data_IF_001765779312
#
_entry.id   IF_001765779312
#
_cell.length_a   1.000
_cell.length_b   1.000
_cell.length_c   1.000
_cell.angle_alpha   90.00
_cell.angle_beta   90.00
_cell.angle_gamma   90.00
#
_symmetry.space_group_name_H-M   'P 1'
#
loop_
_entity.id
_entity.type
_entity.pdbx_description
1 polymer ?
#
# COMPACT_ATOMS: atom_id res chain seq x y z
N UNK A 1 7.03 -5.95 16.01
CA UNK A 1 5.90 -5.60 16.73
C UNK A 1 4.85 -6.89 16.76
N UNK A 2 3.61 -6.91 17.46
CA UNK A 2 2.91 -8.03 17.52
C UNK A 2 1.52 -8.90 17.37
N UNK A 3 1.16 -7.74 16.17
CA UNK A 3 -0.05 -8.41 15.88
C UNK A 3 -0.07 -8.92 14.35
N UNK A 4 1.32 -9.24 13.64
CA UNK A 4 1.52 -10.04 12.65
C UNK A 4 1.31 -11.47 13.13
N UNK A 5 1.86 -11.99 13.48
CA UNK A 5 1.50 -13.56 14.52
C UNK A 5 -0.03 -14.08 14.44
N UNK A 6 -0.86 -13.04 15.11
CA UNK A 6 -1.85 -13.05 15.46
C UNK A 6 -2.52 -13.20 13.88
N UNK A 7 -2.21 -12.29 12.49
CA UNK A 7 -3.21 -12.16 11.59
C UNK A 7 -2.72 -13.32 10.39
N UNK A 8 -1.23 -13.37 10.79
CA UNK A 8 -0.55 -15.17 9.67
C UNK A 8 -1.21 -16.14 9.85
N UNK A 9 -1.91 -15.97 11.33
CA UNK A 9 -3.04 -17.58 12.11
C UNK A 9 -4.42 -16.93 11.12
N UNK A 10 -5.30 -15.65 11.01
CA UNK A 10 -6.09 -16.10 10.10
C UNK A 10 -6.06 -16.15 8.60
N UNK A 11 -4.70 -15.77 8.26
CA UNK A 11 -4.72 -16.00 6.58
C UNK A 11 -4.08 -17.79 6.50
N UNK A 12 -3.76 -18.18 7.47
CA UNK A 12 -4.11 -19.80 7.59
C UNK A 12 -5.44 -20.37 7.76
N UNK A 13 -6.35 -19.76 8.40
CA UNK A 13 -7.85 -20.42 8.26
C UNK A 13 -8.91 -20.49 6.50
N UNK A 14 -7.67 -18.76 5.90
CA UNK A 14 -8.42 -19.00 4.62
C UNK A 14 -7.12 -20.04 3.68
N UNK A 15 -6.02 -20.53 4.45
CA UNK A 15 -5.51 -21.56 3.35
C UNK A 15 -5.74 -22.63 3.49
N UNK A 16 -6.99 -22.62 4.61
CA UNK A 16 -7.59 -24.34 5.32
C UNK A 16 -8.89 -24.28 4.37
N UNK A 17 -9.38 -23.06 3.84
CA UNK A 17 -10.31 -23.01 3.03
C UNK A 17 -10.06 -23.16 1.58
N UNK A 18 -9.14 -22.72 0.80
CA UNK A 18 -8.21 -23.43 -0.50
C UNK A 18 -7.98 -25.01 -0.26
N UNK A 19 -7.51 -25.59 0.82
CA UNK A 19 -7.26 -27.04 1.26
C UNK A 19 -8.28 -27.53 0.84
N UNK A 20 -9.45 -27.01 1.55
CA UNK A 20 -10.83 -28.33 1.63
C UNK A 20 -11.46 -28.43 0.08
N UNK A 21 -11.36 -26.94 -0.53
CA UNK A 21 -12.44 -27.04 -2.10
C UNK A 21 -11.18 -27.86 -3.03
N UNK A 22 -9.73 -28.19 -2.49
CA UNK A 22 -8.73 -28.80 -3.30
C UNK A 22 -9.60 -30.24 -3.28
N UNK A 23 -9.16 -30.50 -1.84
CA UNK A 23 -9.66 -32.44 -1.45
C UNK A 23 -10.39 -32.96 -1.31
N UNK A 24 -11.71 -32.06 -1.21
CA UNK A 24 -13.21 -32.96 -1.73
C UNK A 24 -13.51 -32.70 -3.05
N UNK A 25 -12.91 -34.48 -3.31
CA UNK A 25 -13.30 -34.80 -4.58
C UNK A 25 -14.76 -35.41 -4.42
N UNK A 26 -15.58 -35.78 -5.14
CA UNK A 26 -16.61 -36.39 -5.41
C UNK A 26 -18.18 -35.59 -4.33
N UNK A 27 -17.85 -35.15 -3.62
CA UNK A 27 -18.98 -34.59 -2.84
C UNK A 27 -19.37 -33.01 -2.81
N UNK A 28 -18.77 -32.47 -3.58
CA UNK A 28 -19.16 -30.91 -3.73
C UNK A 28 -19.20 -30.90 -5.20
N UNK A 29 -20.04 -29.69 -5.57
CA UNK A 29 -20.18 -28.96 -6.88
C UNK A 29 -19.30 -28.03 -7.23
N UNK A 30 -18.37 -27.77 -8.50
CA UNK A 30 -18.15 -26.63 -8.82
C UNK A 30 -17.95 -25.23 -8.16
N UNK A 31 -19.79 -25.05 -8.16
CA UNK A 31 -20.00 -23.78 -7.67
C UNK A 31 -20.03 -23.53 -6.19
N UNK A 32 -19.60 -25.10 -5.26
CA UNK A 32 -19.74 -24.82 -4.43
C UNK A 32 -18.10 -24.59 -3.47
N UNK A 33 -17.22 -25.23 -4.70
CA UNK A 33 -15.63 -24.85 -4.36
C UNK A 33 -15.32 -23.39 -4.92
N UNK A 34 -16.27 -23.04 -5.58
CA UNK A 34 -15.44 -21.61 -6.11
C UNK A 34 -16.41 -20.70 -5.03
N UNK A 35 -17.71 -20.48 -4.35
CA UNK A 35 -17.91 -20.05 -3.42
C UNK A 35 -16.93 -20.08 -2.09
N UNK A 36 -16.67 -21.29 -2.26
CA UNK A 36 -15.63 -20.98 -0.89
C UNK A 36 -14.17 -20.74 -1.22
N UNK A 37 -13.48 -20.84 -2.13
CA UNK A 37 -12.40 -19.80 -2.57
C UNK A 37 -12.24 -18.53 -2.86
N UNK A 38 -14.18 -17.95 -3.34
CA UNK A 38 -14.35 -16.45 -3.33
C UNK A 38 -14.85 -15.90 -1.88
N UNK A 39 -15.14 -16.45 -1.13
CA UNK A 39 -15.73 -16.38 0.42
C UNK A 39 -14.54 -16.10 1.20
N UNK A 40 -13.36 -17.22 0.75
CA UNK A 40 -11.53 -16.90 1.32
C UNK A 40 -10.53 -15.89 0.96
N UNK A 41 -11.17 -14.86 -0.42
CA UNK A 41 -10.49 -14.20 -0.92
C UNK A 41 -11.24 -13.13 -0.10
N UNK A 42 -12.70 -12.61 -0.29
CA UNK A 42 -12.95 -11.75 0.59
C UNK A 42 -12.52 -11.62 1.69
N UNK A 43 -12.52 -12.49 3.07
CA UNK A 43 -11.85 -12.79 3.84
C UNK A 43 -10.50 -12.29 4.04
N UNK A 44 -9.62 -13.07 2.85
CA UNK A 44 -8.32 -12.07 3.18
C UNK A 44 -8.16 -10.67 2.84
N UNK A 45 -8.96 -10.01 2.46
CA UNK A 45 -8.73 -8.65 1.70
C UNK A 45 -9.07 -7.93 3.21
N UNK A 46 -10.20 -8.56 3.93
CA UNK A 46 -11.13 -8.18 5.23
C UNK A 46 -9.82 -8.16 6.36
N UNK A 47 -9.16 -9.34 6.33
CA UNK A 47 -8.01 -9.82 7.27
C UNK A 47 -6.95 -8.71 6.91
N UNK A 48 -6.61 -8.45 5.26
CA UNK A 48 -5.11 -7.78 5.62
C UNK A 48 -5.43 -6.64 5.49
N UNK A 49 -7.12 -5.55 5.66
CA UNK A 49 -7.10 -4.29 6.05
C UNK A 49 -6.91 -4.22 7.43
N UNK A 50 -7.48 -5.42 8.19
CA UNK A 50 -7.47 -5.36 9.80
C UNK A 50 -5.91 -5.07 10.01
N UNK A 51 -4.92 -5.69 9.33
CA UNK A 51 -3.64 -5.98 9.94
C UNK A 51 -3.17 -4.79 9.73
N UNK A 52 -3.26 -4.09 8.63
CA UNK A 52 -2.78 -2.71 8.01
C UNK A 52 -3.11 -1.59 9.38
N UNK A 53 -4.11 -1.46 9.44
CA UNK A 53 -5.01 -0.78 10.81
C UNK A 53 -4.22 -1.09 12.06
N UNK A 54 -4.20 -2.45 12.40
CA UNK A 54 -3.56 -2.94 13.89
C UNK A 54 -2.01 -2.40 13.52
N UNK A 55 -1.47 -2.71 12.72
CA UNK A 55 0.45 -3.08 12.76
C UNK A 55 0.91 -1.18 12.93
N UNK A 56 -0.15 -0.08 12.00
CA UNK A 56 0.11 1.49 12.09
C UNK A 56 -0.06 1.63 13.18
N UNK A 57 -1.11 1.07 14.30
CA UNK A 57 -1.75 1.55 15.68
C UNK A 57 -0.25 1.01 16.43
N UNK A 58 0.55 -0.27 16.09
CA UNK A 58 1.48 -0.56 17.24
C UNK A 58 2.23 0.04 17.23
N UNK A 59 2.84 0.28 15.98
CA UNK A 59 4.02 1.68 15.62
C UNK A 59 3.35 2.66 16.24
N UNK A 60 2.42 3.32 16.15
CA UNK A 60 2.07 4.40 17.01
C UNK A 60 2.32 4.20 18.60
N UNK A 61 1.82 3.24 18.96
CA UNK A 61 1.58 2.35 20.40
C UNK A 61 3.06 2.81 20.92
N UNK A 62 4.28 2.36 20.12
CA UNK A 62 5.41 2.14 20.34
C UNK A 62 6.08 3.35 20.44
N UNK A 63 5.78 4.02 19.74
CA UNK A 63 6.44 5.71 19.38
C UNK A 63 6.04 6.11 21.29
N UNK A 64 4.56 6.13 21.40
CA UNK A 64 4.13 6.74 22.22
C UNK A 64 4.84 6.29 23.40
N UNK A 65 4.68 4.90 23.78
CA UNK A 65 5.54 4.44 24.99
C UNK A 65 7.15 4.37 25.06
N UNK A 66 7.91 4.98 24.14
CA UNK A 66 8.95 5.69 24.05
C UNK A 66 9.46 6.71 24.43
N UNK A 67 10.62 7.40 24.96
CA UNK A 67 10.63 8.75 25.21
C UNK A 67 11.06 9.53 24.09
N UNK A 68 10.55 9.04 23.19
CA UNK A 68 10.85 10.27 22.10
C UNK A 68 10.00 11.89 22.62
N UNK A 69 10.77 13.03 22.08
CA UNK A 69 10.49 14.23 22.27
C UNK A 69 9.48 14.47 21.37
N UNK A 70 8.82 15.69 21.23
CA UNK A 70 8.08 16.39 19.87
C UNK A 70 9.10 16.48 18.83
N UNK A 71 10.66 16.65 19.49
CA UNK A 71 11.94 17.19 18.18
C UNK A 71 12.15 15.80 17.71
N UNK A 72 12.02 14.76 18.36
CA UNK A 72 12.62 13.55 17.72
C UNK A 72 11.64 12.61 16.64
N UNK A 73 10.24 13.35 16.36
CA UNK A 73 9.36 12.90 15.56
C UNK A 73 10.09 13.15 14.19
N UNK A 74 9.59 11.89 12.89
CA UNK A 74 9.45 12.67 12.32
C UNK A 74 8.78 13.56 11.48
N UNK A 75 8.73 14.55 10.70
CA UNK A 75 8.25 15.57 10.06
C UNK A 75 6.92 15.32 9.18
N UNK A 76 6.76 13.82 8.86
CA UNK A 76 5.83 13.52 8.13
C UNK A 76 4.76 13.16 9.60
N UNK A 77 5.30 12.63 10.48
CA UNK A 77 4.29 12.30 11.83
C UNK A 77 4.28 13.65 12.81
N UNK A 78 5.01 14.12 12.74
CA UNK A 78 4.25 15.76 13.30
C UNK A 78 3.21 16.62 12.10
N UNK A 79 2.75 16.38 11.31
CA UNK A 79 2.44 16.98 10.36
C UNK A 79 1.07 16.50 10.56
N UNK A 80 1.04 15.04 10.27
CA UNK A 80 -0.64 14.26 10.55
C UNK A 80 -1.00 14.68 12.17
N UNK A 81 -0.62 14.39 12.72
CA UNK A 81 -0.66 14.99 14.26
C UNK A 81 -1.07 16.30 14.47
N UNK A 82 -0.31 17.51 13.97
CA UNK A 82 -0.71 18.85 13.80
C UNK A 82 -1.85 18.90 13.46
N UNK A 83 -2.14 18.48 12.07
CA UNK A 83 -3.72 18.10 11.10
C UNK A 83 -4.30 17.96 12.15
N UNK A 84 -4.56 16.72 13.24
CA UNK A 84 -5.20 15.93 13.51
C UNK A 84 -5.62 17.51 15.09
N UNK A 85 -4.66 18.06 15.42
CA UNK A 85 -4.96 18.91 16.33
C UNK A 85 -5.69 20.23 16.13
N UNK A 86 -5.00 20.48 15.22
CA UNK A 86 -5.90 21.71 14.15
C UNK A 86 -7.46 21.58 13.98
N UNK A 87 -7.61 20.49 13.43
CA UNK A 87 -9.14 20.03 13.34
C UNK A 87 -9.93 19.66 14.52
N UNK A 88 -8.89 19.44 15.68
CA UNK A 88 -10.27 19.01 17.05
C UNK A 88 -10.32 20.81 17.47
N UNK A 89 -9.19 21.47 17.67
CA UNK A 89 -9.11 22.99 17.60
C UNK A 89 -10.18 23.63 16.68
N UNK A 90 -10.56 23.21 15.56
CA UNK A 90 -12.14 23.62 14.83
C UNK A 90 -12.77 24.10 15.20
N UNK A 91 -13.03 22.34 16.17
CA UNK A 91 -14.51 22.12 16.92
C UNK A 91 -14.19 22.55 18.32
N UNK A 92 -13.67 23.74 18.76
CA UNK A 92 -13.86 23.59 20.37
C UNK A 92 -12.87 23.18 21.14
N UNK A 93 -12.31 21.96 20.76
CA UNK A 93 -11.51 21.52 22.05
C UNK A 93 -9.93 21.92 21.79
N UNK A 94 -10.00 22.65 22.58
CA UNK A 94 -8.64 23.42 22.70
C UNK A 94 -7.47 22.75 23.17
N UNK A 95 -7.83 21.80 23.72
CA UNK A 95 -6.61 21.28 24.89
C UNK A 95 -5.57 20.81 24.25
N UNK A 96 -5.90 19.75 23.13
CA UNK A 96 -4.99 18.75 22.66
C UNK A 96 -3.83 20.23 21.59
N UNK A 97 -4.59 21.24 21.16
CA UNK A 97 -3.91 21.81 20.52
C UNK A 97 -2.85 22.93 21.07
N UNK A 98 -3.23 23.11 22.51
CA UNK A 98 -2.05 23.62 23.78
C UNK A 98 -1.15 22.90 24.07
N UNK A 99 -1.67 21.30 24.54
CA UNK A 99 -1.12 20.43 24.82
C UNK A 99 0.25 20.42 23.53
N UNK A 100 -0.15 19.92 22.69
CA UNK A 100 1.25 20.17 21.55
C UNK A 100 1.79 21.41 21.11
N UNK A 101 1.87 22.80 21.65
CA UNK A 101 2.42 23.93 21.81
C UNK A 101 3.35 23.73 22.94
N UNK A 102 2.67 23.34 23.94
CA UNK A 102 3.79 22.65 25.39
C UNK A 102 4.85 22.13 24.92
N UNK A 103 4.50 20.53 24.48
CA UNK A 103 5.27 19.69 24.06
C UNK A 103 6.41 20.17 23.36
N UNK A 104 6.48 20.86 21.82
CA UNK A 104 6.83 21.17 21.44
C UNK A 104 8.18 22.95 21.95
N UNK A 105 7.71 23.65 23.06
CA UNK A 105 8.19 24.51 23.42
C UNK A 105 8.97 24.04 24.74
N UNK A 106 8.57 23.19 25.82
CA UNK A 106 9.51 22.44 26.61
C UNK A 106 10.07 21.43 25.77
N UNK A 107 10.17 21.09 24.66
CA UNK A 107 10.75 19.66 24.30
C UNK A 107 10.21 18.33 25.08
N UNK A 108 9.06 18.56 25.14
CA UNK A 108 8.46 17.29 25.85
C UNK A 108 7.84 15.86 24.87
N UNK A 109 6.96 14.97 25.36
CA UNK A 109 6.76 13.56 24.81
C UNK A 109 5.50 14.40 24.00
N UNK A 110 5.37 14.26 23.22
CA UNK A 110 3.92 14.28 21.99
C UNK A 110 2.70 13.06 22.64
N UNK A 111 1.73 12.85 22.65
CA UNK A 111 0.85 11.61 22.66
C UNK A 111 -0.30 11.49 21.49
N UNK A 112 0.76 10.52 20.80
CA UNK A 112 0.07 10.46 19.18
C UNK A 112 -1.30 9.89 19.22
N UNK A 113 -2.40 10.07 18.40
CA UNK A 113 -3.10 9.25 18.05
C UNK A 113 -3.61 8.31 17.32
N UNK A 114 -2.93 7.05 17.94
CA UNK A 114 -3.02 5.35 16.95
C UNK A 114 -4.39 5.20 15.79
N UNK A 115 -5.56 5.74 16.74
CA UNK A 115 -6.37 5.38 15.86
C UNK A 115 -6.84 6.56 14.07
N UNK A 116 -5.95 7.29 14.38
CA UNK A 116 -5.87 8.61 13.30
C UNK A 116 -5.00 8.25 12.06
N UNK A 117 -3.71 7.91 12.49
CA UNK A 117 -2.96 7.23 11.90
C UNK A 117 -2.84 5.55 11.25
N UNK A 118 -4.18 4.77 11.97
CA UNK A 118 -4.42 3.92 11.38
C UNK A 118 -5.38 3.61 10.62
N UNK A 119 -6.13 4.92 10.17
CA UNK A 119 -7.37 5.28 9.68
C UNK A 119 -7.46 5.07 8.27
N UNK A 120 -8.18 3.90 7.70
CA UNK A 120 -8.54 3.25 6.38
C UNK A 120 -10.19 3.18 6.29
N UNK A 121 -10.47 4.55 5.71
CA UNK A 121 -11.69 4.39 5.12
C UNK A 121 -12.28 3.66 4.26
N UNK A 122 -11.50 3.02 3.69
CA UNK A 122 -11.78 1.80 2.20
C UNK A 122 -11.16 1.21 2.63
N UNK A 123 -11.25 -0.05 1.35
CA UNK A 123 -10.40 -1.08 0.98
C UNK A 123 -8.50 -0.95 1.22
N UNK A 124 -7.90 -1.92 0.77
CA UNK A 124 -6.63 -1.76 0.92
C UNK A 124 -5.73 -1.79 -0.45
N UNK A 125 -6.58 -0.87 -0.85
CA UNK A 125 -5.78 0.04 -2.29
C UNK A 125 -4.25 0.33 -2.06
N UNK A 126 -3.99 0.23 -3.08
CA UNK A 126 -2.54 0.47 -3.32
C UNK A 126 -1.97 1.71 -2.91
N UNK A 127 -3.05 3.17 -3.13
CA UNK A 127 -3.09 4.38 -2.58
C UNK A 127 -3.36 4.65 -1.46
N UNK A 128 -4.18 3.94 -0.88
CA UNK A 128 -4.34 3.99 0.68
C UNK A 128 -3.55 3.46 1.25
N UNK A 129 -2.98 2.11 1.16
CA UNK A 129 -1.87 1.60 1.73
C UNK A 129 -0.26 2.28 1.63
N UNK A 130 -0.02 2.67 0.69
CA UNK A 130 1.21 4.23 0.36
C UNK A 130 0.83 5.58 1.16
N UNK A 131 -0.61 5.64 1.63
CA UNK A 131 -0.72 6.60 2.51
C UNK A 131 -0.57 6.81 3.68
N UNK A 132 -1.04 5.43 4.07
CA UNK A 132 -0.84 5.11 5.47
C UNK A 132 0.60 5.11 5.78
N UNK A 133 1.53 4.42 4.63
CA UNK A 133 2.86 4.71 4.91
C UNK A 133 3.62 6.03 4.64
N UNK A 134 2.41 6.68 4.25
CA UNK A 134 3.27 8.10 4.18
C UNK A 134 3.59 9.31 5.25
N UNK A 135 2.72 8.45 6.21
CA UNK A 135 2.75 8.98 7.56
C UNK A 135 3.84 9.21 8.45
N UNK A 136 4.40 7.89 8.34
CA UNK A 136 6.07 7.52 8.99
C UNK A 136 6.82 7.72 8.10
N UNK A 137 6.73 8.68 6.85
CA UNK A 137 7.77 8.82 6.02
C UNK A 137 8.64 7.90 5.74
N UNK A 138 7.61 6.71 4.96
CA UNK A 138 8.11 5.50 4.42
C UNK A 138 6.73 5.44 2.58
N UNK A 139 6.87 6.66 1.75
CA UNK A 139 6.02 6.63 0.58
C UNK A 139 6.80 5.77 -0.38
N UNK A 140 5.78 5.27 -1.14
CA UNK A 140 5.76 4.12 -2.41
C UNK A 140 6.75 3.33 -1.54
N UNK A 141 5.61 2.42 -0.21
CA UNK A 141 6.06 1.58 0.09
C UNK A 141 6.07 0.22 -0.37
N UNK A 142 5.20 -0.01 -1.31
CA UNK A 142 4.64 -1.61 -1.82
C UNK A 142 6.08 -1.29 -3.01
N UNK A 143 6.22 -0.04 -3.83
CA UNK A 143 7.70 -0.26 -4.66
C UNK A 143 9.07 -0.48 -4.13
N UNK A 144 9.30 -0.13 -2.73
CA UNK A 144 10.62 -0.61 -2.05
C UNK A 144 10.60 -1.96 -1.80
N UNK A 145 9.39 -2.69 -1.10
CA UNK A 145 9.25 -4.01 -1.08
C UNK A 145 9.15 -4.76 -2.12
N UNK A 146 8.25 -4.65 -3.02
CA UNK A 146 8.72 -5.11 -4.40
C UNK A 146 9.68 -5.07 -5.00
N UNK A 147 10.69 -3.94 -5.48
CA UNK A 147 11.41 -4.62 -5.68
C UNK A 147 12.73 -5.42 -4.54
N UNK A 148 12.45 -5.47 -3.52
CA UNK A 148 13.49 -6.21 -2.75
C UNK A 148 12.95 -7.44 -2.93
N UNK A 149 11.77 -7.91 -2.87
CA UNK A 149 10.80 -9.42 -3.29
C UNK A 149 11.26 -10.11 -4.24
N UNK A 150 10.77 -8.83 -4.98
CA UNK A 150 10.81 -9.64 -6.64
C UNK A 150 12.12 -9.50 -7.58
N UNK A 151 13.37 -8.81 -6.93
CA UNK A 151 14.40 -8.66 -7.72
C UNK A 151 13.82 -7.45 -8.57
N UNK A 152 13.02 -6.53 -8.75
CA UNK A 152 13.01 -5.52 -10.32
C UNK A 152 14.22 -4.39 -10.13
N UNK A 153 14.84 -4.21 -11.00
CA UNK A 153 15.55 -3.08 -11.13
C UNK A 153 14.67 -1.78 -11.64
N UNK A 154 13.71 -1.70 -11.28
CA UNK A 154 12.77 -0.61 -11.47
C UNK A 154 10.98 -0.46 -11.75
N UNK A 155 10.68 -0.38 -10.95
CA UNK A 155 8.96 -0.09 -11.04
C UNK A 155 8.79 0.46 -12.40
N UNK A 156 9.81 1.54 -12.54
CA UNK A 156 9.08 2.87 -13.40
C UNK A 156 9.56 2.35 -15.11
N UNK A 157 8.83 2.64 -16.08
CA UNK A 157 9.34 2.84 -17.61
C UNK A 157 9.32 4.18 -17.74
N UNK A 158 10.40 3.99 -18.54
CA UNK A 158 10.51 5.53 -19.59
C UNK A 158 9.75 5.49 -20.58
N UNK A 159 8.69 5.91 -20.76
CA UNK A 159 7.78 5.77 -22.43
C UNK A 159 7.73 7.25 -23.09
N UNK A 160 8.13 6.83 -24.05
CA UNK A 160 8.30 8.40 -25.12
C UNK A 160 7.48 8.66 -25.05
N UNK A 161 6.96 10.25 -25.32
CA UNK A 161 6.31 11.23 -25.43
C UNK A 161 5.69 10.68 -27.02
N UNK A 162 6.04 9.98 -27.91
CA UNK A 162 5.42 10.00 -28.73
C UNK A 162 5.02 8.78 -29.27
N UNK A 163 3.57 8.64 -29.23
CA UNK A 163 2.76 7.68 -29.62
C UNK A 163 2.50 7.13 -30.50
N UNK A 164 1.73 6.49 -30.51
CA UNK A 164 1.16 6.12 -32.16
C UNK A 164 0.23 6.57 -32.89
N UNK A 165 -0.25 7.56 -32.65
CA UNK A 165 -1.53 8.55 -32.74
C UNK A 165 -0.42 9.85 -33.15
N UNK A 166 0.80 10.23 -32.55
CA UNK A 166 1.60 10.97 -32.52
C UNK A 166 2.55 11.12 -34.06
N UNK A 167 3.04 9.46 -33.97
CA UNK A 167 3.75 9.25 -34.90
C UNK A 167 3.10 9.34 -36.54
N UNK A 168 1.59 8.68 -36.52
CA UNK A 168 1.06 9.22 -37.86
C UNK A 168 0.69 10.30 -38.21
N UNK A 169 0.64 11.41 -36.96
CA UNK A 169 0.41 12.92 -37.44
C UNK A 169 1.54 13.53 -37.71
N UNK A 170 2.65 13.33 -37.46
CA UNK A 170 4.17 13.34 -37.70
C UNK A 170 4.52 12.72 -39.02
N UNK A 171 3.56 11.78 -39.33
CA UNK A 171 4.09 11.45 -40.81
C UNK A 171 2.97 11.99 -41.68
N UNK A 172 1.83 12.28 -41.84
CA UNK A 172 0.87 13.27 -42.71
C UNK A 172 1.73 14.13 -42.63
N UNK A 173 2.11 15.21 -41.53
CA UNK A 173 2.61 16.20 -41.64
C UNK A 173 3.78 16.95 -42.14
N UNK A 174 4.70 15.33 -42.24
CA UNK A 174 5.57 15.77 -43.05
C UNK A 174 5.73 15.18 -44.80
N UNK A 175 4.64 14.87 -45.21
CA UNK A 175 4.25 14.09 -46.67
C UNK A 175 4.85 12.63 -47.02
N UNK A 176 4.69 12.20 -45.78
CA UNK A 176 5.11 10.99 -45.93
C UNK A 176 7.38 10.65 -46.00
N UNK A 177 7.83 11.69 -45.75
CA UNK A 177 9.50 12.31 -45.56
C UNK A 177 10.16 11.45 -44.87
N UNK A 178 10.55 9.81 -44.47
CA UNK A 178 11.25 9.43 -43.57
C UNK A 178 12.25 10.34 -42.64
N UNK A 179 12.71 10.87 -43.36
CA UNK A 179 13.95 11.97 -43.15
C UNK A 179 13.28 13.02 -41.89
N UNK A 180 12.74 13.59 -42.78
CA UNK A 180 12.12 14.88 -41.93
C UNK A 180 11.20 14.15 -40.81
N UNK A 181 10.63 13.18 -40.89
CA UNK A 181 9.93 12.40 -39.03
C UNK A 181 10.79 12.03 -38.43
N UNK A 182 12.35 11.90 -38.83
CA UNK A 182 13.29 11.02 -37.87
C UNK A 182 14.04 12.59 -37.14
N UNK A 183 13.80 13.44 -38.13
CA UNK A 183 14.32 14.72 -37.43
C UNK A 183 13.40 15.77 -36.65
N UNK A 184 12.08 15.42 -36.76
CA UNK A 184 11.13 15.94 -35.64
C UNK A 184 11.33 14.99 -34.52
N UNK A 185 11.16 13.68 -34.69
CA UNK A 185 11.50 12.83 -33.65
C UNK A 185 12.70 12.65 -32.99
N UNK A 186 13.38 12.79 -33.27
CA UNK A 186 14.92 13.10 -32.49
C UNK A 186 14.76 14.28 -31.79
N UNK A 187 13.92 15.92 -32.51
CA UNK A 187 13.96 17.02 -31.75
C UNK A 187 12.89 16.91 -30.33
N UNK A 188 12.02 15.94 -30.76
CA UNK A 188 10.90 16.08 -29.54
C UNK A 188 11.38 15.08 -28.17
N UNK A 189 12.43 14.33 -28.79
CA UNK A 189 13.00 12.98 -27.44
C UNK A 189 13.66 14.17 -26.61
N UNK A 190 14.62 14.93 -27.61
CA UNK A 190 15.64 15.97 -27.36
C UNK A 190 15.28 17.24 -25.88
N UNK A 191 13.76 17.39 -26.37
CA UNK A 191 13.06 18.45 -25.70
C UNK A 191 12.51 18.04 -24.62
N UNK A 192 11.69 17.13 -25.04
CA UNK A 192 10.52 16.35 -24.00
C UNK A 192 11.25 15.44 -23.22
N UNK A 193 11.56 15.28 -21.83
CA UNK A 193 11.87 14.43 -21.07
C UNK A 193 10.69 13.45 -20.83
N UNK A 194 11.13 12.28 -20.92
CA UNK A 194 10.15 11.19 -21.56
C UNK A 194 9.74 10.83 -20.03
N UNK A 195 8.18 10.61 -19.97
CA UNK A 195 7.44 10.60 -19.05
C UNK A 195 7.80 9.00 -18.36
N UNK A 196 7.87 9.34 -16.95
CA UNK A 196 7.97 7.92 -16.00
C UNK A 196 6.55 7.59 -15.73
N UNK A 197 6.67 6.14 -15.79
CA UNK A 197 5.29 5.88 -15.88
C UNK A 197 5.36 4.50 -15.21
N UNK A 198 4.58 4.54 -13.35
CA UNK A 198 4.49 3.66 -12.76
C UNK A 198 4.45 2.81 -13.09
N UNK A 199 4.92 1.13 -13.45
CA UNK A 199 4.56 -0.51 -13.72
C UNK A 199 3.56 -0.95 -13.01
N UNK A 200 2.65 -1.74 -13.06
CA UNK A 200 1.90 -2.46 -12.46
C UNK A 200 2.28 -3.66 -12.13
N UNK A 201 3.32 -3.87 -11.38
CA UNK A 201 4.13 -5.08 -11.38
C UNK A 201 4.03 -4.97 -9.96
N UNK A 202 4.52 -6.63 -9.30
CA UNK A 202 5.07 -6.99 -8.17
C UNK A 202 3.43 -6.72 -6.87
N UNK A 203 3.68 -6.02 -5.54
CA UNK A 203 2.67 -6.26 -5.06
C UNK A 203 1.98 -4.88 -5.50
N UNK A 204 1.85 -3.88 -6.38
CA UNK A 204 1.17 -2.79 -7.10
C UNK A 204 0.24 -3.67 -8.10
N UNK A 205 0.79 -4.87 -8.74
CA UNK A 205 -0.49 -5.15 -9.63
C UNK A 205 -1.18 -6.03 -9.06
N UNK A 206 -0.48 -7.35 -8.09
CA UNK A 206 -0.98 -8.06 -7.07
C UNK A 206 -2.13 -7.32 -6.70
N UNK A 207 -2.50 -6.50 -6.03
CA UNK A 207 -3.30 -5.64 -4.95
C UNK A 207 -4.52 -5.09 -5.71
N UNK A 208 -3.70 -4.61 -6.86
CA UNK A 208 -5.12 -4.00 -7.94
C UNK A 208 -5.66 -5.21 -8.50
N UNK A 209 -5.31 -6.54 -8.70
CA UNK A 209 -5.92 -7.62 -9.40
C UNK A 209 -6.94 -8.42 -8.26
N UNK A 210 -6.24 -8.39 -7.13
CA UNK A 210 -6.93 -9.00 -5.83
C UNK A 210 -8.27 -8.23 -5.85
N UNK A 211 -7.94 -6.63 -5.69
CA UNK A 211 -9.10 -6.29 -5.44
C UNK A 211 -10.28 -5.79 -6.50
N UNK A 212 -9.94 -6.35 -7.26
CA UNK A 212 -10.85 -6.26 -8.70
C UNK A 212 -11.51 -7.45 -8.93
N UNK A 213 -11.00 -8.86 -8.47
CA UNK A 213 -11.57 -9.86 -7.90
C UNK A 213 -12.80 -10.01 -6.62
N UNK A 214 -12.29 -9.49 -6.15
CA UNK A 214 -12.71 -9.89 -4.56
C UNK A 214 -14.40 -8.35 -4.90
N UNK A 215 -14.29 -7.09 -5.44
CA UNK A 215 -14.84 -5.94 -6.29
C UNK A 215 -16.19 -6.94 -6.89
N UNK A 216 -16.02 -7.82 -7.61
CA UNK A 216 -16.49 -8.17 -8.67
C UNK A 216 -17.01 -9.45 -8.12
N UNK A 217 -17.11 -10.04 -7.04
CA UNK A 217 -17.81 -11.40 -5.61
C UNK A 217 -18.78 -10.00 -5.21
N UNK A 218 -18.01 -9.14 -4.39
CA UNK A 218 -19.16 -8.01 -3.50
C UNK A 218 -19.88 -7.75 -4.18
N UNK A 219 -19.71 -7.34 -5.58
CA UNK A 219 -20.88 -6.58 -6.14
C UNK A 219 -21.71 -7.97 -7.27
N UNK A 220 -21.81 -8.77 -7.28
CA UNK A 220 -22.17 -9.84 -7.90
C UNK A 220 -21.53 -9.71 -9.19
N UNK A 221 -20.91 -9.16 -9.85
CA UNK A 221 -20.71 -8.52 -11.65
C UNK A 221 -19.81 -9.88 -11.90
N UNK A 222 -20.53 -10.69 -12.65
CA UNK A 222 -19.89 -11.98 -13.33
C UNK A 222 -19.69 -12.77 -12.41
N UNK A 223 -19.44 -14.22 -12.92
CA UNK A 223 -19.71 -15.33 -11.69
C UNK A 223 -17.81 -15.65 -11.97
N UNK A 224 -16.99 -14.55 -11.15
CA UNK A 224 -15.56 -14.36 -11.06
C UNK A 224 -15.42 -16.25 -10.68
N UNK A 225 -14.83 -16.95 -11.09
CA UNK A 225 -14.18 -17.72 -10.61
C UNK A 225 -12.64 -18.00 -9.99
N UNK A 226 -12.90 -18.82 -8.80
CA UNK A 226 -11.79 -18.35 -8.11
C UNK A 226 -10.79 -19.73 -7.79
N UNK A 227 -9.93 -20.21 -7.99
CA UNK A 227 -9.30 -21.71 -7.75
C UNK A 227 -8.70 -21.86 -6.70
N UNK A 228 -8.79 -22.96 -5.99
CA UNK A 228 -8.19 -22.94 -4.41
C UNK A 228 -6.64 -22.66 -4.49
N UNK A 229 -5.72 -23.09 -5.81
CA UNK A 229 -4.74 -22.23 -6.05
C UNK A 229 -4.55 -20.52 -6.31
N UNK A 230 -5.55 -20.13 -6.77
CA UNK A 230 -5.15 -18.93 -6.37
C UNK A 230 -5.43 -18.44 -5.43
N UNK A 231 -6.62 -18.87 -4.57
CA UNK A 231 -6.70 -18.61 -3.20
C UNK A 231 -5.27 -18.70 -2.52
N UNK A 232 -4.85 -19.69 -2.65
CA UNK A 232 -3.64 -20.54 -2.18
C UNK A 232 -2.15 -19.38 -2.47
N UNK A 233 -2.24 -18.88 -3.64
CA UNK A 233 -1.06 -17.92 -3.67
C UNK A 233 -1.48 -16.42 -3.38
N UNK A 234 -3.05 -16.36 -3.31
CA UNK A 234 -2.89 -14.92 -2.61
C UNK A 234 -2.56 -14.88 -1.24
N UNK A 235 -2.95 -16.30 -0.75
CA UNK A 235 -2.72 -16.03 0.95
C UNK A 235 -1.18 -16.06 1.06
N UNK A 236 -0.42 -16.55 0.50
CA UNK A 236 0.87 -16.88 0.40
C UNK A 236 1.39 -15.44 0.32
N UNK A 237 0.98 -14.35 -0.47
CA UNK A 237 1.49 -13.34 -0.97
C UNK A 237 1.19 -12.41 -0.17
N UNK A 238 0.06 -12.35 0.42
CA UNK A 238 -0.25 -11.51 1.31
C UNK A 238 0.43 -11.83 2.60
N UNK A 239 0.82 -12.97 2.95
CA UNK A 239 1.62 -12.86 4.22
C UNK A 239 2.76 -12.78 3.86
N UNK A 240 3.67 -12.76 2.76
CA UNK A 240 4.86 -11.99 2.75
C UNK A 240 4.73 -10.87 2.57
N UNK A 241 3.99 -10.32 1.95
CA UNK A 241 4.05 -9.02 1.91
C UNK A 241 3.56 -7.72 3.70
N UNK A 242 2.68 -8.83 4.53
CA UNK A 242 2.78 -8.46 5.97
C UNK A 242 3.99 -8.54 6.45
N UNK A 243 4.23 -9.66 6.25
CA UNK A 243 5.81 -9.85 6.86
C UNK A 243 6.90 -8.49 6.57
N UNK A 244 6.72 -7.90 5.22
CA UNK A 244 8.05 -7.08 4.83
C UNK A 244 7.41 -5.85 5.41
N UNK A 245 6.26 -5.61 5.09
CA UNK A 245 5.62 -4.31 5.65
C UNK A 245 6.15 -4.10 7.27
N UNK A 246 5.67 -4.73 8.14
CA UNK A 246 6.47 -4.99 9.36
C UNK A 246 7.71 -5.24 9.68
N UNK A 247 7.92 -5.71 8.98
CA UNK A 247 10.21 -5.57 9.39
C UNK A 247 10.42 -4.28 9.08
N UNK A 248 9.80 -3.36 7.46
CA UNK A 248 9.89 -2.14 7.22
C UNK A 248 9.79 -0.63 8.26
N UNK A 249 8.41 -1.09 8.66
CA UNK A 249 8.15 -0.63 10.47
C UNK A 249 8.71 -0.77 11.44
N UNK A 250 9.13 -2.02 11.62
CA UNK A 250 10.29 -2.41 12.97
C UNK A 250 11.72 -1.43 12.58
N UNK A 251 12.15 -1.56 11.36
CA UNK A 251 13.46 -0.86 10.98
C UNK A 251 13.37 0.56 11.43
N UNK A 252 12.17 1.42 10.80
CA UNK A 252 11.75 2.30 10.90
C UNK A 252 11.70 2.70 12.55
N UNK A 253 11.29 2.15 13.55
CA UNK A 253 10.90 2.55 14.96
C UNK A 253 12.21 2.31 15.31
N UNK A 254 12.85 1.58 15.05
CA UNK A 254 14.57 0.93 15.72
C UNK A 254 14.94 2.32 15.53
N UNK A 255 15.38 3.11 14.00
CA UNK A 255 16.05 4.20 13.71
C UNK A 255 15.86 5.18 14.45
N UNK A 256 14.21 5.03 14.80
CA UNK A 256 13.75 6.87 15.56
C UNK A 256 13.89 6.47 16.79
N UNK A 257 14.16 5.10 17.29
CA UNK A 257 14.48 5.01 19.06
C UNK A 257 15.73 5.44 19.53
N UNK A 258 16.58 4.98 18.32
CA UNK A 258 17.83 4.95 18.29
C UNK A 258 18.68 6.35 17.70
N UNK A 259 18.20 7.31 17.79
CA UNK A 259 18.59 8.90 17.32
C UNK A 259 19.22 9.17 18.38
N UNK A 260 20.67 10.04 18.75
CA UNK A 260 20.49 10.55 19.66
C UNK A 260 19.70 11.95 19.51
N UNK A 261 19.48 12.22 20.46
CA UNK A 261 18.42 13.55 21.09
C UNK A 261 19.29 14.77 20.83
N UNK A 262 18.85 15.40 19.74
CA UNK A 262 19.05 16.54 19.55
C UNK A 262 19.08 17.59 20.34
#
# INVERSE_FOLDING_TARGET
MNCTSGYLSKFEEVRELAALAETTSGNISLTQKNTMCSSGLVLLCGYFEGFLRDICKEFVNEINDSSLTARGLPDSVMYEHTLHCVEKYKIKNKTLFCDLISAISESNKVELNADKFSATNANPTVDNIERLFEAFDMPLILDVISIEDYNFDSMYNVESQVNASMLNKIHLAVGGDDTARGAVLAEIERKWVSKRKRRRVGYVGFIDELLKVRNRIAHGESNPVVTPTELSDAVETISILSISLEVKLDSKLQLLLNQPAQ
#
